data_IF_636059883602
#
_entry.id   IF_636059883602
#
_cell.length_a   1.000
_cell.length_b   1.000
_cell.length_c   1.000
_cell.angle_alpha   90.00
_cell.angle_beta   90.00
_cell.angle_gamma   90.00
#
_symmetry.space_group_name_H-M   'P 1'
#
loop_
_entity.id
_entity.type
_entity.pdbx_description
1 polymer ?
#
# COMPACT_ATOMS: atom_id res chain seq x y z
N UNK A 1 -6.68 14.57 10.47
CA UNK A 1 -5.44 13.30 10.16
C UNK A 1 -6.35 13.31 8.67
N UNK A 2 -5.33 12.91 7.92
CA UNK A 2 -5.80 13.04 6.67
C UNK A 2 -6.01 11.42 6.00
N UNK A 3 -7.09 10.67 5.64
CA UNK A 3 -7.68 9.07 5.92
C UNK A 3 -6.97 8.74 4.55
N UNK A 4 -6.06 7.95 4.72
CA UNK A 4 -5.52 7.54 3.43
C UNK A 4 -5.46 5.68 3.86
N UNK A 5 -6.14 5.26 2.51
CA UNK A 5 -6.40 3.53 2.56
C UNK A 5 -5.25 3.18 1.38
N UNK A 6 -4.75 2.30 3.02
CA UNK A 6 -3.08 1.77 2.23
C UNK A 6 -3.79 0.54 1.16
N UNK A 7 -2.46 0.55 0.10
CA UNK A 7 -2.10 -0.40 -0.99
C UNK A 7 -2.36 -2.28 -0.61
N UNK A 8 -3.32 -3.08 -1.34
CA UNK A 8 -3.34 -4.04 -1.08
C UNK A 8 -2.94 -5.03 -2.06
N UNK A 9 -2.78 -4.13 -3.16
CA UNK A 9 -2.43 -4.92 -4.74
C UNK A 9 -0.92 -5.21 -5.03
N UNK A 10 -0.95 -6.40 -4.49
CA UNK A 10 0.59 -7.60 -4.43
C UNK A 10 0.93 -7.42 -5.83
N UNK A 11 0.00 -7.03 -7.19
CA UNK A 11 0.94 -7.32 -8.29
C UNK A 11 1.13 -5.88 -8.88
N UNK A 12 1.18 -4.55 -8.06
CA UNK A 12 1.44 -3.18 -8.60
C UNK A 12 3.11 -3.23 -8.96
N UNK A 13 3.50 -3.26 -9.94
CA UNK A 13 4.81 -3.36 -10.17
C UNK A 13 5.76 -1.93 -9.46
N UNK A 14 4.94 -0.98 -9.15
CA UNK A 14 5.56 0.19 -8.53
C UNK A 14 5.37 0.03 -6.39
N UNK A 15 5.16 -0.92 -6.28
CA UNK A 15 5.08 -1.22 -4.95
C UNK A 15 6.36 -0.87 -3.97
N UNK A 16 7.08 -1.39 -4.37
CA UNK A 16 8.23 -1.07 -3.58
C UNK A 16 8.81 0.29 -3.83
N UNK A 17 7.84 1.85 -4.45
CA UNK A 17 8.15 2.73 -4.33
C UNK A 17 7.07 3.43 -3.88
N UNK A 18 6.22 2.81 -3.81
CA UNK A 18 4.26 3.34 -3.07
C UNK A 18 4.34 3.40 -2.11
N UNK A 19 4.68 4.61 -1.66
CA UNK A 19 3.98 5.38 -0.17
C UNK A 19 2.48 4.33 0.09
N UNK A 20 1.52 3.88 -0.43
CA UNK A 20 -0.09 3.75 -0.10
C UNK A 20 0.64 2.11 0.37
N UNK A 21 1.44 1.74 -0.30
CA UNK A 21 1.70 0.23 -0.30
C UNK A 21 2.31 0.13 0.71
N UNK A 22 4.02 0.42 1.18
CA UNK A 22 4.90 0.53 2.33
C UNK A 22 4.24 1.02 3.87
N UNK A 23 2.90 2.07 3.67
CA UNK A 23 2.60 2.67 5.13
C UNK A 23 2.53 1.98 6.24
N UNK A 24 2.57 2.15 6.98
CA UNK A 24 2.34 1.50 8.42
C UNK A 24 1.06 2.11 8.70
N UNK A 25 0.01 0.78 9.34
CA UNK A 25 -0.93 0.32 9.51
C UNK A 25 -1.85 1.49 10.68
N UNK A 26 -0.72 1.31 11.36
CA UNK A 26 -1.14 1.50 13.01
C UNK A 26 -1.28 2.90 13.31
N UNK A 27 -0.68 3.99 12.61
CA UNK A 27 -1.00 5.13 13.11
C UNK A 27 -1.71 6.19 11.87
N UNK A 28 -1.93 5.68 11.14
CA UNK A 28 -2.35 6.55 10.12
C UNK A 28 -3.39 5.99 8.91
N UNK A 29 -4.06 4.94 9.32
CA UNK A 29 -4.73 4.07 8.28
C UNK A 29 -6.33 4.07 8.56
N UNK A 30 -7.03 3.59 7.96
CA UNK A 30 -8.37 3.43 8.01
C UNK A 30 -9.26 2.42 7.86
N UNK A 31 -8.70 1.59 6.78
CA UNK A 31 -8.81 0.36 5.57
C UNK A 31 -7.55 0.41 4.54
N UNK A 32 -7.91 -0.64 4.28
CA UNK A 32 -7.52 -2.03 3.14
C UNK A 32 -8.47 -1.73 1.65
N UNK A 33 -7.49 -0.46 0.83
CA UNK A 33 -8.23 -1.22 -0.32
C UNK A 33 -7.31 -1.63 -1.65
N UNK A 34 -8.15 -2.18 -2.22
CA UNK A 34 -7.74 -2.94 -3.60
C UNK A 34 -7.72 -1.82 -4.99
N UNK A 35 -6.74 -1.40 -4.86
CA UNK A 35 -6.91 -0.13 -5.91
C UNK A 35 -6.59 -0.38 -7.32
N UNK A 36 -7.93 -0.51 -8.46
CA UNK A 36 -8.12 -1.54 -9.73
C UNK A 36 -6.61 -1.07 -10.73
N UNK A 37 -6.55 -1.88 -11.49
CA UNK A 37 -5.33 -1.92 -12.33
C UNK A 37 -5.82 -0.87 -13.77
N UNK A 38 -5.24 0.33 -13.41
CA UNK A 38 -5.32 1.12 -14.85
C UNK A 38 -3.79 0.86 -15.24
N UNK A 39 -4.20 1.58 -16.62
CA UNK A 39 -3.18 1.72 -17.73
C UNK A 39 -1.67 2.26 -17.24
N UNK A 40 -1.68 2.41 -16.23
CA UNK A 40 -0.22 2.23 -15.78
C UNK A 40 0.40 1.10 -14.26
N UNK A 41 0.05 0.04 -15.12
CA UNK A 41 0.52 -1.23 -14.56
C UNK A 41 0.21 -1.56 -13.02
N UNK A 42 -1.34 -1.23 -12.88
CA UNK A 42 -1.83 -1.87 -11.49
C UNK A 42 -1.60 -0.65 -10.25
N UNK A 43 -1.04 0.29 -10.66
CA UNK A 43 -0.84 1.12 -9.31
C UNK A 43 -1.53 2.99 -9.47
N UNK A 44 -2.74 2.93 -9.51
CA UNK A 44 -3.92 3.91 -10.11
C UNK A 44 -3.72 5.23 -8.96
N UNK A 45 -3.30 4.60 -7.23
CA UNK A 45 -3.25 5.94 -7.00
C UNK A 45 -1.39 5.77 -6.15
N UNK A 46 -0.63 5.55 -6.97
CA UNK A 46 0.63 5.71 -6.75
C UNK A 46 1.52 6.84 -5.69
N UNK A 47 1.64 6.66 -5.15
CA UNK A 47 2.28 7.87 -4.25
C UNK A 47 3.92 7.62 -4.25
N UNK A 48 4.71 8.39 -4.68
CA UNK A 48 5.79 7.98 -4.02
C UNK A 48 6.32 8.00 -2.87
N UNK A 49 6.84 7.10 -2.37
CA UNK A 49 8.23 6.72 -0.81
C UNK A 49 8.50 8.73 -0.22
N UNK A 50 8.91 9.09 -1.38
CA UNK A 50 9.63 10.43 -0.72
C UNK A 50 8.76 12.00 -0.53
N UNK A 51 7.15 11.53 -1.32
CA UNK A 51 6.49 12.27 -0.92
C UNK A 51 5.73 11.90 -0.34
N UNK A 52 5.45 10.75 0.83
CA UNK A 52 4.78 10.31 1.58
C UNK A 52 4.44 11.12 2.79
N UNK A 53 3.06 11.88 3.06
CA UNK A 53 2.94 12.30 4.26
C UNK A 53 2.74 11.31 5.62
N UNK A 54 3.29 10.28 5.34
CA UNK A 54 3.03 9.46 6.35
C UNK A 54 3.97 8.44 6.57
N UNK A 55 4.90 7.68 7.82
CA UNK A 55 5.08 6.24 7.88
C UNK A 55 5.16 5.22 7.45
N UNK A 56 6.15 5.20 6.61
CA UNK A 56 6.57 4.00 5.59
C UNK A 56 7.43 2.82 6.33
N UNK A 57 7.39 1.96 6.10
CA UNK A 57 8.41 0.32 6.15
C UNK A 57 9.66 0.87 5.37
N UNK A 58 10.29 0.71 6.24
CA UNK A 58 11.94 0.64 5.31
C UNK A 58 12.01 -0.55 4.21
N UNK A 59 11.50 -1.92 4.52
CA UNK A 59 11.85 -2.79 3.99
C UNK A 59 10.26 -3.46 3.49
N UNK A 60 10.68 -4.28 1.94
CA UNK A 60 9.26 -4.20 1.29
C UNK A 60 8.35 -5.32 1.37
N UNK A 61 9.34 -6.44 2.48
CA UNK A 61 8.96 -8.08 2.78
C UNK A 61 8.14 -7.74 3.87
N UNK A 62 8.33 -6.71 5.30
CA UNK A 62 7.42 -6.28 5.84
C UNK A 62 5.97 -6.17 5.11
N UNK A 63 5.59 -4.95 4.58
CA UNK A 63 4.57 -4.96 3.45
C UNK A 63 3.99 -5.91 3.32
N UNK A 64 4.58 -6.58 2.25
CA UNK A 64 4.18 -7.88 1.34
C UNK A 64 3.71 -8.71 2.71
N UNK A 65 4.42 -9.06 3.70
CA UNK A 65 3.71 -10.46 4.59
C UNK A 65 2.49 -9.95 5.02
N UNK A 66 2.28 -8.64 5.70
CA UNK A 66 1.33 -7.53 6.42
C UNK A 66 -0.01 -7.61 5.12
N UNK A 67 0.14 -7.57 4.15
CA UNK A 67 -0.64 -7.24 2.45
C UNK A 67 -1.31 -8.70 2.10
N UNK A 68 -0.06 -9.73 2.26
CA UNK A 68 -0.36 -11.00 1.79
C UNK A 68 -1.44 -11.69 3.39
N UNK A 69 -0.90 -11.76 4.67
CA UNK A 69 -1.79 -11.86 5.55
C UNK A 69 -3.43 -11.49 5.34
N UNK A 70 -3.54 -10.15 4.75
CA UNK A 70 -4.47 -9.36 4.66
C UNK A 70 -5.84 -9.73 3.85
N UNK A 71 -4.84 -10.25 2.77
CA UNK A 71 -6.02 -11.27 1.46
C UNK A 71 -5.88 -12.48 1.78
N UNK A 72 -5.43 -12.59 2.06
CA UNK A 72 -5.65 -14.55 3.18
C UNK A 72 -6.69 -14.67 3.99
N UNK A 73 -6.99 -13.62 4.88
CA UNK A 73 -8.13 -13.17 5.73
C UNK A 73 -9.88 -12.75 5.39
N UNK A 74 -9.02 -12.37 3.90
CA UNK A 74 -10.58 -11.68 3.02
C UNK A 74 -11.45 -13.32 1.83
N UNK A 75 -10.37 -14.03 2.03
CA UNK A 75 -10.71 -14.78 1.43
C UNK A 75 -11.63 -16.20 1.26
#
# INVERSE_FOLDING_TARGET
MPDYAKCRNIQCNRRKRCARYMMISDKYWQTYALFNADNASKCNHFINLKNAPFECYKDISIADKIVKGVNDNIG
#
